data_IF_536792755759
#
_entry.id   IF_536792755759
#
_cell.length_a   1.000
_cell.length_b   1.000
_cell.length_c   1.000
_cell.angle_alpha   90.00
_cell.angle_beta   90.00
_cell.angle_gamma   90.00
#
_symmetry.space_group_name_H-M   'P 1'
#
loop_
_entity.id
_entity.type
_entity.pdbx_description
1 polymer ?
#
# COMPACT_ATOMS: atom_id res chain seq x y z
N UNK A 1 19.99 -14.86 3.34
CA UNK A 1 19.01 -14.21 3.28
C UNK A 1 17.33 -14.32 3.55
N UNK A 2 17.51 -15.27 1.68
CA UNK A 2 16.10 -15.81 1.44
C UNK A 2 15.35 -16.21 2.22
N UNK A 3 16.30 -17.63 3.17
CA UNK A 3 15.50 -18.74 3.87
C UNK A 3 15.52 -17.92 5.29
N UNK A 4 16.29 -16.90 5.44
CA UNK A 4 15.76 -15.90 6.88
C UNK A 4 14.27 -15.23 6.83
N UNK A 5 14.22 -14.54 5.42
CA UNK A 5 12.94 -14.16 5.47
C UNK A 5 11.89 -14.89 5.21
N UNK A 6 11.74 -15.94 4.68
CA UNK A 6 10.90 -17.17 4.90
C UNK A 6 10.18 -17.32 6.58
N UNK A 7 11.27 -17.51 7.07
CA UNK A 7 10.79 -17.98 8.34
C UNK A 7 10.11 -16.92 8.89
N UNK A 8 9.74 -15.45 8.78
CA UNK A 8 8.88 -14.58 8.94
C UNK A 8 7.77 -14.93 8.99
N UNK A 9 7.30 -15.73 7.59
CA UNK A 9 6.16 -16.00 7.09
C UNK A 9 5.91 -17.22 7.57
N UNK A 10 6.24 -18.34 8.19
CA UNK A 10 5.99 -19.87 8.63
C UNK A 10 5.01 -19.70 9.37
N UNK A 11 3.79 -20.15 9.33
CA UNK A 11 2.54 -20.25 10.14
C UNK A 11 2.11 -18.78 10.70
N UNK A 12 2.20 -17.96 9.73
CA UNK A 12 1.54 -16.54 9.59
C UNK A 12 0.68 -16.54 8.52
N UNK A 13 0.27 -17.51 7.42
CA UNK A 13 -0.07 -18.10 6.20
C UNK A 13 0.65 -17.02 4.83
N UNK A 14 1.92 -16.63 5.19
CA UNK A 14 2.55 -16.13 4.39
C UNK A 14 3.87 -17.15 3.76
N UNK A 15 4.01 -18.22 4.17
CA UNK A 15 4.57 -19.56 3.72
C UNK A 15 5.19 -19.45 2.79
N UNK A 16 6.35 -19.56 2.05
CA UNK A 16 7.36 -19.46 0.50
C UNK A 16 7.73 -20.78 1.01
N UNK A 17 7.83 -21.08 -0.46
CA UNK A 17 8.50 -22.22 -0.69
C UNK A 17 10.38 -21.83 -0.93
N UNK A 18 11.14 -23.21 -0.83
CA UNK A 18 12.56 -22.84 -0.55
C UNK A 18 12.81 -22.34 -2.03
N UNK A 19 13.96 -21.57 -1.66
CA UNK A 19 14.31 -20.69 -2.90
C UNK A 19 14.76 -21.45 -4.10
N UNK A 20 15.18 -22.57 -4.61
CA UNK A 20 15.43 -23.59 -5.86
C UNK A 20 13.79 -23.83 -6.43
N UNK A 21 12.89 -23.84 -5.56
CA UNK A 21 11.57 -24.23 -6.12
C UNK A 21 11.33 -23.06 -6.75
N UNK A 22 11.69 -21.50 -6.68
CA UNK A 22 11.26 -20.35 -7.32
C UNK A 22 12.27 -19.99 -8.69
N UNK A 23 13.66 -21.07 -9.23
CA UNK A 23 14.63 -20.16 -9.32
C UNK A 23 15.16 -21.37 -10.00
N UNK A 24 15.19 -21.51 -11.53
CA UNK A 24 15.77 -22.66 -12.50
C UNK A 24 14.90 -22.31 -13.97
N UNK A 25 15.21 -23.53 -15.30
CA UNK A 25 15.15 -23.87 -15.91
C UNK A 25 13.18 -23.89 -16.77
N UNK A 26 13.05 -24.77 -15.77
CA UNK A 26 11.53 -25.08 -15.48
C UNK A 26 10.52 -24.53 -14.74
N UNK A 27 10.80 -23.32 -14.18
CA UNK A 27 10.42 -22.95 -13.02
C UNK A 27 8.95 -22.35 -13.61
N UNK A 28 7.99 -23.15 -12.99
CA UNK A 28 5.95 -22.32 -12.93
C UNK A 28 6.15 -21.60 -11.91
N UNK A 29 4.79 -20.26 -11.97
CA UNK A 29 4.83 -19.58 -11.20
C UNK A 29 4.22 -20.35 -9.88
N UNK A 30 4.54 -20.49 -8.38
CA UNK A 30 3.21 -21.28 -7.36
C UNK A 30 2.12 -20.17 -6.20
N UNK A 31 1.36 -20.83 -6.55
CA UNK A 31 -0.03 -20.40 -6.02
C UNK A 31 0.94 -20.35 -4.24
N UNK A 32 0.98 -19.26 -3.88
CA UNK A 32 1.43 -18.60 -2.92
C UNK A 32 -0.35 -18.95 -1.99
N UNK A 33 -0.15 -18.93 -0.18
CA UNK A 33 1.27 -19.62 0.31
C UNK A 33 1.42 -21.03 -0.02
N UNK A 34 2.39 -21.23 0.21
CA UNK A 34 3.03 -22.86 -0.19
C UNK A 34 3.57 -23.36 1.53
N UNK A 35 2.16 -23.74 1.80
CA UNK A 35 2.40 -24.34 3.41
C UNK A 35 2.73 -25.86 2.98
N UNK A 36 3.92 -26.49 4.17
CA UNK A 36 4.68 -27.89 3.71
C UNK A 36 4.84 -28.44 2.54
N UNK A 37 5.66 -27.40 1.56
CA UNK A 37 6.00 -27.66 0.79
C UNK A 37 5.10 -28.15 -1.22
N UNK A 38 3.47 -27.45 -0.60
CA UNK A 38 2.37 -27.40 -1.29
C UNK A 38 1.58 -26.45 -1.70
N UNK A 39 1.75 -25.97 -2.85
CA UNK A 39 0.67 -25.05 -3.20
C UNK A 39 -0.52 -24.65 -2.08
N UNK A 40 -1.00 -23.79 -2.29
CA UNK A 40 -2.34 -23.71 -2.17
C UNK A 40 -3.65 -23.12 -2.92
N UNK A 41 -4.67 -23.63 -3.18
CA UNK A 41 -5.27 -23.67 -4.28
C UNK A 41 -5.92 -22.06 -4.24
N UNK A 42 -5.90 -21.82 -3.24
CA UNK A 42 -7.05 -20.09 -2.73
C UNK A 42 -5.99 -19.82 -1.93
N UNK A 43 -5.66 -18.62 -2.23
CA UNK A 43 -5.33 -17.27 -1.36
C UNK A 43 -5.59 -17.25 0.48
N UNK A 44 -7.02 -16.73 -0.23
CA UNK A 44 -8.02 -16.65 0.43
C UNK A 44 -9.17 -17.56 1.18
N UNK A 45 -8.16 -18.27 2.35
CA UNK A 45 -9.37 -19.18 2.75
C UNK A 45 -9.25 -19.33 4.60
N UNK A 46 -9.96 -20.29 4.88
CA UNK A 46 -9.84 -20.49 6.24
C UNK A 46 -8.92 -21.43 7.00
N UNK A 47 -7.93 -21.82 6.00
CA UNK A 47 -7.02 -22.93 6.32
C UNK A 47 -6.13 -22.35 6.27
N UNK A 48 -5.39 -21.47 5.54
CA UNK A 48 -4.27 -20.52 5.47
C UNK A 48 -4.32 -19.03 5.96
N UNK A 49 -5.57 -18.31 5.38
CA UNK A 49 -6.08 -17.14 6.01
C UNK A 49 -6.65 -16.91 7.82
N UNK A 50 -6.01 -16.34 8.59
CA UNK A 50 -6.45 -16.02 9.91
C UNK A 50 -7.91 -15.33 9.85
N UNK A 51 -7.83 -14.53 9.03
CA UNK A 51 -8.94 -13.38 8.71
C UNK A 51 -9.57 -14.18 8.12
N UNK A 52 -10.14 -14.99 7.37
CA UNK A 52 -11.12 -15.68 6.35
C UNK A 52 -11.62 -16.07 7.79
N UNK A 53 -13.40 -15.95 7.45
CA UNK A 53 -14.21 -16.56 7.91
C UNK A 53 -14.43 -17.40 7.29
N UNK A 54 -14.81 -19.09 8.52
CA UNK A 54 -15.22 -20.22 7.80
C UNK A 54 -15.88 -20.06 6.42
N UNK A 55 -15.93 -20.76 5.91
CA UNK A 55 -16.36 -20.93 4.33
C UNK A 55 -16.79 -19.84 3.32
N UNK A 56 -15.72 -18.51 3.70
CA UNK A 56 -15.56 -17.26 2.95
C UNK A 56 -14.82 -17.41 1.74
N UNK A 57 -13.68 -18.27 1.77
CA UNK A 57 -12.65 -18.35 0.83
C UNK A 57 -13.80 -18.28 -0.69
N UNK A 58 -13.05 -17.87 -1.65
CA UNK A 58 -13.70 -17.49 -3.02
C UNK A 58 -12.77 -17.41 -4.24
N UNK A 59 -12.93 -17.62 -5.47
CA UNK A 59 -12.05 -17.15 -6.26
C UNK A 59 -12.62 -16.05 -7.35
N UNK A 60 -11.60 -14.84 -7.33
CA UNK A 60 -12.42 -13.70 -7.65
C UNK A 60 -12.79 -13.87 -9.52
N UNK A 61 -12.29 -14.88 -10.13
CA UNK A 61 -12.23 -14.61 -11.51
C UNK A 61 -13.73 -15.87 -11.75
N UNK A 62 -14.40 -15.80 -11.01
CA UNK A 62 -16.18 -15.85 -11.63
C UNK A 62 -16.46 -17.73 -11.73
N UNK A 63 -15.62 -18.21 -11.37
CA UNK A 63 -16.27 -20.20 -10.81
C UNK A 63 -15.93 -20.31 -9.47
N UNK A 64 -16.27 -19.06 -8.72
CA UNK A 64 -16.06 -18.43 -7.40
C UNK A 64 -16.62 -20.00 -6.46
N UNK A 65 -17.88 -20.09 -6.60
CA UNK A 65 -18.46 -21.22 -6.06
C UNK A 65 -18.21 -22.61 -5.95
N UNK A 66 -17.88 -22.96 -7.74
CA UNK A 66 -16.98 -24.37 -7.65
C UNK A 66 -15.42 -24.13 -6.75
N UNK A 67 -14.92 -22.79 -6.61
CA UNK A 67 -13.53 -22.60 -6.25
C UNK A 67 -13.97 -21.89 -5.16
N UNK A 68 -14.57 -22.34 -4.02
CA UNK A 68 -14.66 -22.22 -2.23
C UNK A 68 -14.11 -23.18 -1.93
N UNK A 69 -12.91 -23.13 -1.34
CA UNK A 69 -12.13 -24.39 -0.39
C UNK A 69 -13.02 -24.82 0.54
N UNK A 70 -14.10 -24.49 1.18
CA UNK A 70 -14.70 -24.47 2.32
C UNK A 70 -15.92 -25.79 2.20
N UNK A 71 -16.01 -26.88 3.29
CA UNK A 71 -16.95 -27.88 3.35
C UNK A 71 -18.35 -27.45 3.59
N UNK A 72 -18.49 -25.46 3.94
CA UNK A 72 -19.67 -24.96 3.63
C UNK A 72 -20.54 -24.85 2.70
N UNK A 73 -19.78 -25.08 1.39
CA UNK A 73 -20.10 -24.95 0.02
C UNK A 73 -21.65 -25.72 -0.18
N UNK A 74 -21.98 -26.46 1.01
CA UNK A 74 -23.40 -27.45 0.60
C UNK A 74 -23.99 -27.32 2.00
N UNK A 75 -23.83 -26.11 1.98
CA UNK A 75 -24.60 -24.76 3.12
C UNK A 75 -25.06 -23.91 2.11
N UNK A 76 -24.66 -23.68 0.96
CA UNK A 76 -25.13 -22.53 0.34
C UNK A 76 -26.12 -22.94 -0.68
N UNK A 77 -27.25 -22.27 -1.26
CA UNK A 77 -28.26 -22.68 -1.81
C UNK A 77 -27.91 -22.78 -3.34
N UNK A 78 -28.71 -23.58 -4.20
CA UNK A 78 -28.52 -23.78 -5.34
C UNK A 78 -28.66 -22.06 -6.36
N UNK A 79 -29.25 -21.49 -5.45
CA UNK A 79 -29.86 -20.48 -6.26
C UNK A 79 -29.11 -18.91 -5.69
N UNK A 80 -27.74 -19.37 -4.77
CA UNK A 80 -26.61 -18.68 -4.47
C UNK A 80 -25.89 -18.89 -5.41
N UNK A 81 -25.39 -20.26 -5.47
CA UNK A 81 -24.17 -20.64 -6.02
C UNK A 81 -24.76 -20.22 -7.70
N UNK A 82 -25.63 -19.57 -8.25
CA UNK A 82 -26.13 -19.83 -9.59
C UNK A 82 -25.74 -18.21 -9.34
N UNK A 83 -26.48 -17.47 -8.63
CA UNK A 83 -26.42 -15.91 -8.73
C UNK A 83 -25.12 -14.99 -8.69
N UNK A 84 -24.18 -16.26 -7.81
CA UNK A 84 -22.74 -15.67 -7.54
C UNK A 84 -21.90 -15.96 -8.81
N UNK A 85 -21.75 -16.79 -9.93
CA UNK A 85 -21.41 -17.51 -10.93
C UNK A 85 -20.43 -16.08 -11.57
N UNK A 86 -19.85 -15.98 -12.05
CA UNK A 86 -19.23 -14.76 -12.77
C UNK A 86 -19.30 -13.92 -12.45
N UNK A 87 -19.62 -13.39 -11.17
CA UNK A 87 -20.12 -11.66 -10.28
C UNK A 87 -19.43 -11.95 -9.02
N UNK A 88 -18.48 -10.30 -9.14
CA UNK A 88 -17.79 -10.00 -8.15
C UNK A 88 -18.77 -10.01 -7.30
N UNK A 89 -18.35 -9.96 -5.46
CA UNK A 89 -19.38 -9.72 -4.23
C UNK A 89 -18.29 -8.49 -3.96
N UNK A 90 -19.72 -7.69 -3.69
CA UNK A 90 -19.81 -6.30 -3.55
C UNK A 90 -20.28 -6.25 -2.20
N UNK A 91 -19.08 -5.78 -1.13
CA UNK A 91 -19.22 -5.29 0.49
C UNK A 91 -19.40 -4.05 0.88
N UNK A 92 -21.05 -4.00 0.94
CA UNK A 92 -21.04 -2.14 1.51
C UNK A 92 -20.33 -2.20 3.04
N UNK A 93 -19.62 -1.64 2.89
CA UNK A 93 -18.85 -1.09 4.28
C UNK A 93 -19.12 0.55 4.98
N UNK A 94 -19.47 0.64 5.89
CA UNK A 94 -19.55 2.12 6.31
C UNK A 94 -18.38 2.80 6.00
N UNK A 95 -18.08 3.77 6.23
CA UNK A 95 -17.04 4.65 6.22
C UNK A 95 -16.35 4.59 7.70
N UNK A 96 -14.91 4.18 7.85
CA UNK A 96 -14.77 4.08 8.83
C UNK A 96 -13.19 5.84 8.72
N UNK A 97 -13.01 6.31 10.00
CA UNK A 97 -12.05 7.41 9.65
C UNK A 97 -10.51 6.23 9.80
N UNK A 98 -9.75 7.55 8.76
CA UNK A 98 -8.16 7.18 9.37
C UNK A 98 -7.65 6.81 10.78
N UNK A 99 -7.17 6.33 11.40
CA UNK A 99 -6.60 6.03 12.77
C UNK A 99 -6.18 7.67 13.29
N UNK A 100 -5.35 8.01 12.25
CA UNK A 100 -4.89 9.56 12.39
C UNK A 100 -5.20 10.78 12.11
N UNK A 101 -5.57 11.89 12.48
CA UNK A 101 -5.93 12.93 11.58
C UNK A 101 -5.56 14.16 12.36
N UNK A 102 -5.83 15.10 11.47
CA UNK A 102 -4.58 16.47 11.42
C UNK A 102 -5.59 17.07 13.04
N UNK A 103 -4.82 17.89 13.65
CA UNK A 103 -4.95 18.70 14.83
C UNK A 103 -4.24 19.67 14.90
N UNK A 104 -4.05 20.59 16.59
CA UNK A 104 -3.23 21.81 16.34
C UNK A 104 -2.08 21.85 16.48
N UNK A 105 -1.24 20.68 16.93
CA UNK A 105 -0.05 20.50 16.55
C UNK A 105 0.99 19.90 14.71
N UNK A 106 -0.21 18.94 14.33
CA UNK A 106 0.05 18.55 13.17
C UNK A 106 -1.23 18.69 11.96
N UNK A 107 -0.89 20.08 12.13
CA UNK A 107 -2.51 20.61 11.33
C UNK A 107 -2.50 19.99 9.14
N UNK A 108 -2.00 19.28 9.13
CA UNK A 108 -1.55 18.82 7.23
C UNK A 108 -2.31 17.63 7.18
N UNK A 109 -2.89 17.35 6.54
CA UNK A 109 -2.87 15.70 5.76
C UNK A 109 -1.58 15.61 4.78
N UNK A 110 -0.87 14.60 5.48
CA UNK A 110 0.14 13.93 4.39
C UNK A 110 -0.68 12.96 3.66
N UNK A 111 -0.38 13.19 2.13
CA UNK A 111 -0.58 12.07 1.32
C UNK A 111 0.65 11.75 0.95
N UNK A 112 0.69 10.12 0.40
CA UNK A 112 1.92 10.02 -0.34
C UNK A 112 1.65 9.20 -1.48
N UNK A 113 2.44 8.67 -2.75
CA UNK A 113 1.98 9.04 -4.03
C UNK A 113 3.40 8.30 -5.10
N UNK A 114 2.92 8.23 -5.83
CA UNK A 114 3.82 8.63 -7.25
C UNK A 114 3.61 9.43 -8.19
N UNK A 115 4.77 9.84 -9.06
CA UNK A 115 4.91 11.03 -10.31
C UNK A 115 4.49 10.75 -11.01
N UNK A 116 3.81 11.37 -12.13
CA UNK A 116 4.48 10.65 -13.64
C UNK A 116 5.91 9.93 -14.58
N UNK A 117 6.27 10.73 -13.89
CA UNK A 117 7.86 10.73 -14.39
C UNK A 117 8.39 9.38 -14.08
N UNK A 118 8.07 8.85 -12.54
CA UNK A 118 8.48 7.91 -11.56
C UNK A 118 7.83 6.14 -11.56
N UNK A 119 7.95 5.19 -12.11
CA UNK A 119 7.29 4.14 -11.77
C UNK A 119 7.73 3.64 -10.26
N UNK A 120 6.63 3.97 -9.14
CA UNK A 120 7.06 3.30 -7.54
C UNK A 120 8.42 4.26 -7.19
N UNK A 121 9.25 2.87 -7.07
CA UNK A 121 10.40 3.64 -6.01
C UNK A 121 11.65 4.12 -6.62
N UNK A 122 11.15 4.52 -8.40
CA UNK A 122 11.98 5.02 -9.35
C UNK A 122 13.27 4.00 -9.54
N UNK A 123 13.13 2.85 -9.09
CA UNK A 123 14.53 1.75 -9.42
C UNK A 123 14.49 1.90 -10.74
N UNK A 124 13.77 1.81 -11.75
CA UNK A 124 13.85 1.48 -13.12
C UNK A 124 13.98 3.14 -13.87
N UNK A 125 13.03 3.68 -13.71
CA UNK A 125 12.34 4.88 -13.94
C UNK A 125 13.93 5.89 -13.74
N UNK A 126 14.22 6.06 -12.76
CA UNK A 126 15.55 6.98 -12.61
C UNK A 126 17.25 6.79 -13.65
N UNK A 127 16.82 5.66 -13.64
CA UNK A 127 17.58 5.15 -14.81
C UNK A 127 17.45 5.32 -16.30
N UNK A 128 16.82 5.79 -16.78
CA UNK A 128 16.26 6.66 -18.10
C UNK A 128 16.81 8.40 -17.62
N UNK A 129 17.83 9.30 -18.62
CA UNK A 129 18.25 10.51 -17.85
C UNK A 129 17.45 11.35 -17.95
N UNK A 130 16.24 11.14 -19.24
CA UNK A 130 14.98 11.76 -19.36
C UNK A 130 14.44 12.26 -18.30
N UNK A 131 13.86 11.07 -18.06
CA UNK A 131 12.91 11.08 -16.80
C UNK A 131 13.66 11.18 -15.35
N UNK A 132 14.97 11.30 -15.31
CA UNK A 132 15.17 11.50 -13.72
C UNK A 132 16.08 13.21 -14.12
N UNK A 133 15.98 13.59 -15.05
CA UNK A 133 16.05 15.39 -15.28
C UNK A 133 14.97 15.69 -15.41
N UNK A 134 13.62 15.18 -15.29
CA UNK A 134 12.35 16.05 -15.53
C UNK A 134 12.21 16.01 -13.61
N UNK A 135 12.36 14.77 -13.40
CA UNK A 135 11.62 14.62 -11.89
C UNK A 135 12.93 14.30 -10.73
N UNK A 136 14.42 15.09 -10.58
CA UNK A 136 15.02 14.33 -10.10
C UNK A 136 15.22 13.98 -8.59
N UNK A 137 14.12 14.72 -8.08
CA UNK A 137 14.26 14.48 -6.29
C UNK A 137 12.65 14.81 -6.00
N UNK A 138 12.00 14.05 -5.17
CA UNK A 138 10.59 14.15 -4.30
C UNK A 138 11.03 15.77 -3.79
N UNK A 139 9.85 16.43 -3.81
CA UNK A 139 9.07 17.64 -2.94
C UNK A 139 8.11 16.99 -2.52
N UNK A 140 7.69 18.21 -1.42
CA UNK A 140 6.82 18.28 -1.01
C UNK A 140 5.82 19.33 -1.74
N UNK A 141 4.87 18.63 -2.37
CA UNK A 141 3.48 19.63 -3.09
C UNK A 141 2.29 20.23 -1.57
N UNK A 142 2.17 21.13 -1.82
CA UNK A 142 1.28 21.83 -0.84
C UNK A 142 0.65 23.10 -1.52
N UNK A 143 -0.48 23.48 -1.00
CA UNK A 143 -1.30 24.44 -1.06
C UNK A 143 -0.53 25.67 -1.33
N UNK A 144 -0.67 26.56 -2.17
CA UNK A 144 -0.25 28.11 -2.23
C UNK A 144 -0.17 28.98 -0.70
N UNK A 145 -1.48 28.84 -0.58
CA UNK A 145 -2.26 29.34 1.08
C UNK A 145 -1.56 28.94 2.10
N UNK A 146 -1.54 27.36 1.78
CA UNK A 146 -1.12 26.98 3.22
C UNK A 146 0.74 27.03 3.53
N UNK A 147 1.65 26.77 2.38
CA UNK A 147 3.01 27.36 2.33
C UNK A 147 2.86 28.84 2.97
N UNK A 148 2.05 30.00 2.27
CA UNK A 148 2.35 30.91 2.68
C UNK A 148 2.02 31.90 4.36
N UNK A 149 0.99 30.73 5.32
CA UNK A 149 0.60 30.81 6.25
C UNK A 149 1.63 30.23 7.36
N UNK A 150 2.34 29.38 6.98
CA UNK A 150 3.73 29.17 7.21
C UNK A 150 5.02 30.43 7.08
N UNK A 151 4.92 30.74 6.66
CA UNK A 151 6.22 31.72 5.67
C UNK A 151 6.80 30.99 4.44
N UNK A 152 6.34 30.13 3.88
CA UNK A 152 7.03 29.53 2.90
C UNK A 152 6.47 29.58 1.50
N UNK A 153 7.59 30.10 0.63
CA UNK A 153 7.16 29.95 -1.22
C UNK A 153 8.03 28.54 -1.71
N UNK A 154 7.78 28.61 -2.92
CA UNK A 154 7.96 27.57 -3.41
C UNK A 154 8.85 27.72 -3.73
N UNK A 155 10.48 26.57 -3.76
CA UNK A 155 11.84 26.41 -3.91
C UNK A 155 12.28 26.45 -1.95
N UNK A 156 11.69 27.05 -1.63
CA UNK A 156 11.89 26.60 0.11
C UNK A 156 12.29 25.14 0.51
N UNK A 157 13.36 25.37 1.33
CA UNK A 157 13.30 23.93 2.04
C UNK A 157 12.81 24.32 3.73
N UNK A 158 11.82 22.95 3.66
CA UNK A 158 11.10 22.86 4.51
C UNK A 158 11.22 21.70 5.32
N UNK A 159 10.89 21.12 6.83
CA UNK A 159 10.97 20.61 7.69
C UNK A 159 9.12 19.74 7.74
N UNK A 160 9.13 18.43 7.00
CA UNK A 160 8.59 17.92 7.27
C UNK A 160 8.08 17.14 8.98
N UNK A 161 7.47 17.18 9.62
CA UNK A 161 7.67 16.61 11.12
C UNK A 161 5.53 15.97 11.10
N UNK A 162 6.09 14.48 11.68
CA UNK A 162 5.01 13.73 12.09
C UNK A 162 5.14 12.81 13.78
N UNK A 163 4.38 12.82 14.57
CA UNK A 163 4.68 12.03 15.55
C UNK A 163 5.76 11.18 15.23
N UNK A 164 6.27 10.31 14.83
CA UNK A 164 7.21 9.02 14.07
C UNK A 164 8.71 9.59 13.82
N UNK A 165 8.82 10.95 13.30
CA UNK A 165 9.89 11.40 12.81
C UNK A 165 9.87 12.65 12.07
N UNK A 166 10.71 13.05 11.14
CA UNK A 166 10.84 14.07 10.82
C UNK A 166 12.15 14.13 8.83
N UNK A 167 11.65 14.81 8.61
CA UNK A 167 12.10 14.82 6.88
C UNK A 167 12.42 16.18 6.35
N UNK A 168 13.75 16.58 5.43
CA UNK A 168 13.41 17.74 4.52
C UNK A 168 12.70 17.24 3.36
N UNK A 169 12.41 18.12 2.59
CA UNK A 169 11.98 18.38 1.23
C UNK A 169 11.86 20.10 0.80
N UNK A 170 12.13 20.40 -0.54
CA UNK A 170 12.08 21.74 -1.23
C UNK A 170 10.62 21.37 -1.72
N UNK A 171 10.06 23.19 -1.40
CA UNK A 171 8.21 23.56 -1.41
C UNK A 171 8.10 23.24 -2.93
N UNK A 172 6.83 22.46 -3.44
CA UNK A 172 6.34 23.35 -4.50
C UNK A 172 5.00 23.34 -4.35
N UNK A 173 5.08 24.50 -4.82
CA UNK A 173 3.22 25.47 -4.44
C UNK A 173 2.34 25.24 -5.88
N UNK A 174 3.21 24.91 -7.05
CA UNK A 174 2.49 24.72 -8.45
C UNK A 174 2.45 23.41 -8.85
N UNK A 175 1.47 23.51 -10.66
CA UNK A 175 1.78 21.97 -11.09
C UNK A 175 0.72 21.39 -10.72
N UNK A 176 0.56 19.78 -11.43
CA UNK A 176 -0.46 19.03 -11.86
C UNK A 176 -0.41 18.56 -10.05
N UNK A 177 0.71 18.44 -9.00
CA UNK A 177 0.39 17.12 -8.04
C UNK A 177 0.29 18.50 -7.05
N UNK A 178 0.14 19.38 -7.37
CA UNK A 178 -0.92 20.59 -6.09
C UNK A 178 -1.87 19.94 -5.40
N UNK A 179 -1.79 20.10 -4.24
CA UNK A 179 -3.24 19.28 -3.65
C UNK A 179 -3.77 20.47 -3.38
N UNK A 180 -5.25 19.91 -2.61
CA UNK A 180 -6.00 20.61 -1.97
C UNK A 180 -5.42 21.59 -0.78
N UNK A 181 -6.37 22.52 -0.45
CA UNK A 181 -6.31 23.11 0.89
C UNK A 181 -6.19 22.26 2.33
N UNK A 182 -5.26 22.61 3.34
CA UNK A 182 -4.80 21.71 4.29
C UNK A 182 -4.50 20.12 3.89
N UNK A 183 -3.66 20.13 2.76
CA UNK A 183 -3.37 18.27 2.17
C UNK A 183 -1.96 19.07 1.52
N UNK A 184 -1.12 17.95 1.59
CA UNK A 184 0.02 18.17 1.05
C UNK A 184 0.19 16.68 0.29
N UNK A 185 1.18 16.48 -0.66
CA UNK A 185 1.18 15.25 -1.42
C UNK A 185 3.24 15.20 -1.71
N UNK A 186 3.99 14.01 -1.12
CA UNK A 186 5.61 14.00 -1.08
C UNK A 186 5.28 12.62 -2.27
N UNK A 187 6.19 11.99 -2.91
CA UNK A 187 6.16 11.19 -3.78
C UNK A 187 6.98 10.37 -3.12
N UNK A 188 6.91 9.01 -3.12
CA UNK A 188 7.78 7.83 -2.27
C UNK A 188 8.95 7.41 -2.81
N UNK A 189 9.49 7.87 -4.29
CA UNK A 189 10.51 7.46 -5.24
C UNK A 189 12.02 7.90 -4.54
N UNK A 190 12.33 8.67 -3.48
CA UNK A 190 13.65 8.97 -3.27
C UNK A 190 13.98 8.73 -2.41
N UNK A 191 14.96 8.16 -1.71
CA UNK A 191 15.56 7.81 -0.14
C UNK A 191 16.25 9.18 0.10
N UNK A 192 16.11 10.22 -0.45
CA UNK A 192 16.95 11.30 0.52
C UNK A 192 15.85 12.23 0.83
N UNK A 193 14.32 12.13 -0.08
CA UNK A 193 13.01 12.01 0.90
C UNK A 193 12.41 11.16 1.57
N UNK A 194 12.80 10.48 2.83
CA UNK A 194 12.00 9.25 2.81
C UNK A 194 10.98 9.13 3.47
N UNK A 195 10.20 9.75 3.13
CA UNK A 195 8.49 10.16 3.45
C UNK A 195 7.96 9.19 4.59
N UNK A 196 8.78 7.70 4.28
CA UNK A 196 7.87 6.65 5.32
C UNK A 196 8.43 6.63 6.35
N UNK A 197 9.12 7.79 6.94
CA UNK A 197 8.84 7.96 8.14
C UNK A 197 8.25 8.56 8.73
N UNK A 198 7.51 9.35 8.25
CA UNK A 198 6.20 9.91 8.47
C UNK A 198 4.95 9.22 8.51
N UNK A 199 5.28 8.18 7.92
CA UNK A 199 3.91 7.22 7.66
C UNK A 199 3.57 7.00 9.33
N UNK A 200 1.98 6.26 9.49
CA UNK A 200 1.79 5.75 10.73
C UNK A 200 2.52 3.99 10.77
N UNK A 201 2.15 3.49 11.30
CA UNK A 201 2.47 1.74 11.71
C UNK A 201 1.33 1.34 11.68
N UNK A 202 0.20 1.11 11.17
CA UNK A 202 -1.22 0.72 11.10
C UNK A 202 -1.27 -0.33 9.86
N UNK A 203 -1.83 -1.37 10.19
CA UNK A 203 -1.89 -2.14 9.25
C UNK A 203 -3.11 -2.45 9.00
N UNK A 204 -3.78 -2.79 7.56
CA UNK A 204 -5.51 -3.51 7.50
C UNK A 204 -5.16 -4.39 8.23
N UNK A 205 -5.90 -5.34 8.84
CA UNK A 205 -6.33 -6.36 9.05
C UNK A 205 -6.41 -7.56 8.46
N UNK A 206 -7.03 -7.23 7.41
CA UNK A 206 -7.70 -8.12 6.52
C UNK A 206 -6.54 -8.23 5.68
N UNK A 207 -6.15 -7.16 4.91
CA UNK A 207 -5.41 -7.16 3.31
C UNK A 207 -3.92 -7.25 3.99
N UNK A 208 -3.68 -6.75 5.50
CA UNK A 208 -2.18 -6.26 5.68
C UNK A 208 -1.18 -5.21 4.74
N UNK A 209 -2.52 -4.57 4.14
CA UNK A 209 -1.78 -3.37 3.76
C UNK A 209 -1.29 -2.08 4.79
N UNK A 210 -0.33 -1.55 4.50
CA UNK A 210 0.07 -0.69 5.42
C UNK A 210 -0.46 0.57 4.87
N UNK A 211 -0.89 1.62 6.09
CA UNK A 211 -1.33 3.05 5.72
C UNK A 211 -0.49 3.61 5.66
N UNK A 212 -0.06 4.13 4.24
CA UNK A 212 0.98 4.60 4.03
C UNK A 212 0.40 6.04 3.54
N UNK A 213 -0.90 6.46 3.28
CA UNK A 213 -1.52 7.69 2.55
C UNK A 213 -2.11 8.32 3.08
N UNK A 214 -2.42 8.80 4.56
CA UNK A 214 -3.04 9.49 5.52
C UNK A 214 -2.12 9.61 6.79
N UNK A 215 -1.40 10.22 7.28
CA UNK A 215 -1.06 10.95 8.25
C UNK A 215 -0.74 12.22 8.76
N UNK A 216 -1.07 12.83 9.67
CA UNK A 216 -0.75 14.48 10.18
C UNK A 216 0.43 14.99 11.02
N UNK A 217 0.83 15.88 9.81
CA UNK A 217 1.88 15.98 9.63
C UNK A 217 1.99 18.06 10.38
N UNK A 218 3.19 18.63 10.28
CA UNK A 218 3.22 19.93 10.48
C UNK A 218 4.28 20.01 9.23
N UNK A 219 4.23 21.51 8.99
CA UNK A 219 5.26 21.78 7.71
C UNK A 219 5.68 23.37 8.31
N UNK A 220 7.27 23.54 8.25
CA UNK A 220 8.07 25.01 8.42
C UNK A 220 9.20 25.10 8.08
N UNK A 221 9.80 25.78 8.06
CA UNK A 221 10.89 26.41 7.59
C UNK A 221 12.04 25.93 8.17
N UNK A 222 13.22 24.99 7.38
CA UNK A 222 14.21 24.51 7.75
C UNK A 222 15.10 25.36 8.04
#
# INVERSE_FOLDING_TARGET
>A
LFDEYRQFGVGHAHDLAEFDVYYGDDVRGLKWPVVDGKETQWRFNEKYDPYCAKGSGFDFYGKALKALPSGDLDKVTRAEKTSLAGKAKIFFRPYAAPPEKPDDNYDLWLNTGRVLEHWHTGTMTRRVPELHRAVPTAVIFMHPDDAKKRGLQRNDIAWLESRRGKVKAVVETQGRNRPAKGYTFVPFFDEAVFVNKLCLDVTCPMSKETDFKQAAIKVYKA
#
